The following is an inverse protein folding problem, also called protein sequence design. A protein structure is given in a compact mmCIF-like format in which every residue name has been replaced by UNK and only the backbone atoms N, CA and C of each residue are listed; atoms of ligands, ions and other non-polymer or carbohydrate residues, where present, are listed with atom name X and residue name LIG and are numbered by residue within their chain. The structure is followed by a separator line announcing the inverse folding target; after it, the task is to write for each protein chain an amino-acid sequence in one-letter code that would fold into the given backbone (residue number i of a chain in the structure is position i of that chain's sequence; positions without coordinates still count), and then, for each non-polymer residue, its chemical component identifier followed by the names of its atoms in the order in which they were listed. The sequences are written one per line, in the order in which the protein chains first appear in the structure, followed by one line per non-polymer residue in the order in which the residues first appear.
data_IF_997661291732
#
_entry.id   IF_997661291732
#
_cell.length_a   1.000
_cell.length_b   1.000
_cell.length_c   1.000
_cell.angle_alpha   90.00
_cell.angle_beta   90.00
_cell.angle_gamma   90.00
#
_symmetry.space_group_name_H-M   'P 1'
#
loop_
_entity.id
_entity.type
_entity.pdbx_description
1 polymer ?
#
# COMPACT_ATOMS: atom_id res chain seq x y z
N UNK A 1 -44.49 20.30 -5.12
CA UNK A 1 -43.22 20.33 -5.85
C UNK A 1 -41.57 20.33 -5.18
N UNK A 2 -41.79 21.50 -4.61
CA UNK A 2 -40.22 21.29 -4.05
C UNK A 2 -39.35 20.36 -3.06
N UNK A 3 -40.14 19.52 -2.26
CA UNK A 3 -40.23 18.10 -1.49
C UNK A 3 -39.60 17.12 -2.85
N UNK A 4 -40.67 16.96 -3.20
CA UNK A 4 -40.02 16.02 -4.65
C UNK A 4 -38.71 15.76 -4.90
N UNK A 5 -38.98 17.19 -5.27
CA UNK A 5 -37.62 17.55 -5.61
C UNK A 5 -35.77 17.02 -5.02
N UNK A 6 -36.17 17.65 -3.40
CA UNK A 6 -35.10 17.19 -2.58
C UNK A 6 -35.15 16.26 -2.69
N UNK A 7 -36.05 15.13 -2.38
CA UNK A 7 -36.00 13.29 -2.40
C UNK A 7 -35.28 12.96 -3.61
N UNK A 8 -36.13 13.81 -4.75
CA UNK A 8 -35.00 13.07 -6.02
C UNK A 8 -33.69 13.34 -5.43
N UNK A 9 -32.98 14.87 -5.78
CA UNK A 9 -31.67 14.91 -5.55
C UNK A 9 -30.98 14.03 -4.80
N UNK A 10 -31.45 13.62 -3.11
CA UNK A 10 -31.15 13.15 -2.52
C UNK A 10 -30.91 11.70 -2.97
N UNK A 11 -31.40 10.74 -3.44
CA UNK A 11 -32.04 9.84 -3.74
C UNK A 11 -30.42 9.39 -5.12
N UNK A 12 -30.09 10.20 -5.79
CA UNK A 12 -29.33 10.18 -6.90
C UNK A 12 -28.03 10.63 -6.22
N UNK A 13 -27.87 11.40 -4.98
CA UNK A 13 -26.29 11.83 -4.83
C UNK A 13 -26.16 10.16 -4.10
N UNK A 14 -26.82 9.51 -3.39
CA UNK A 14 -27.14 8.34 -2.72
C UNK A 14 -26.97 7.16 -4.06
N UNK A 15 -27.23 7.47 -4.91
CA UNK A 15 -26.74 6.45 -6.20
C UNK A 15 -25.21 6.27 -6.70
N UNK A 16 -25.29 8.17 -6.72
CA UNK A 16 -23.54 8.08 -7.19
C UNK A 16 -22.58 7.55 -6.53
N UNK A 17 -22.92 7.64 -4.87
CA UNK A 17 -21.76 7.50 -4.27
C UNK A 17 -21.65 5.96 -3.31
N UNK A 18 -22.84 5.81 -3.89
CA UNK A 18 -22.55 3.79 -4.10
C UNK A 18 -21.85 3.03 -5.01
N UNK A 19 -22.01 4.24 -6.48
CA UNK A 19 -21.64 3.44 -7.28
C UNK A 19 -19.68 3.76 -7.36
N UNK A 20 -19.79 4.76 -6.96
CA UNK A 20 -18.11 5.48 -6.71
C UNK A 20 -17.34 4.26 -5.57
N UNK A 21 -18.23 4.10 -4.59
CA UNK A 21 -17.77 3.20 -3.77
C UNK A 21 -17.23 1.93 -4.61
N UNK A 22 -18.27 1.72 -5.34
CA UNK A 22 -17.58 -0.12 -6.25
C UNK A 22 -17.27 0.49 -7.08
N UNK A 23 -16.98 1.51 -7.98
CA UNK A 23 -15.80 1.59 -8.30
C UNK A 23 -14.37 1.49 -7.71
N UNK A 24 -14.20 2.84 -6.69
CA UNK A 24 -13.23 2.31 -5.88
C UNK A 24 -12.55 0.96 -5.61
N UNK A 25 -13.52 -0.15 -5.01
CA UNK A 25 -13.16 -0.96 -4.93
C UNK A 25 -12.66 -2.04 -5.56
N UNK A 26 -13.84 -1.82 -6.94
CA UNK A 26 -12.66 -3.26 -7.49
C UNK A 26 -11.50 -2.35 -7.96
N UNK A 27 -11.11 -1.11 -8.43
CA UNK A 27 -9.86 -0.36 -8.68
C UNK A 27 -8.82 -1.24 -7.53
N UNK A 28 -9.46 -0.95 -6.36
CA UNK A 28 -8.28 -1.57 -5.21
C UNK A 28 -8.13 -2.97 -5.17
N UNK A 29 -9.03 -3.62 -5.37
CA UNK A 29 -9.13 -5.22 -5.72
C UNK A 29 -8.08 -5.57 -7.39
N UNK A 30 -8.35 -4.71 -7.90
CA UNK A 30 -7.63 -5.12 -9.07
C UNK A 30 -5.99 -4.75 -9.02
N UNK A 31 -6.01 -3.69 -8.11
CA UNK A 31 -4.54 -3.20 -8.07
C UNK A 31 -3.56 -4.47 -6.94
N UNK A 32 -4.31 -4.57 -5.94
CA UNK A 32 -3.92 -5.52 -5.03
C UNK A 32 -3.44 -7.15 -5.86
N UNK A 33 -4.62 -7.23 -6.62
CA UNK A 33 -4.43 -8.56 -7.95
C UNK A 33 -2.69 -8.46 -8.41
N UNK A 34 -2.63 -7.25 -8.93
CA UNK A 34 -1.68 -6.98 -10.09
C UNK A 34 -0.38 -6.90 -8.77
N UNK A 35 -0.09 -6.67 -7.62
CA UNK A 35 0.94 -6.71 -6.42
C UNK A 35 0.94 -7.86 -6.89
N UNK A 36 0.12 -8.98 -6.50
CA UNK A 36 0.11 -10.61 -6.09
C UNK A 36 0.81 -10.91 -6.96
N UNK A 37 0.42 -10.53 -8.40
CA UNK A 37 1.13 -11.14 -9.95
C UNK A 37 2.55 -10.62 -9.58
N UNK A 38 3.25 -9.32 -9.04
CA UNK A 38 4.48 -9.34 -9.57
C UNK A 38 5.35 -9.77 -7.82
N UNK A 39 4.67 -10.60 -7.64
CA UNK A 39 4.82 -11.67 -6.10
C UNK A 39 5.56 -10.89 -4.62
N UNK A 40 4.41 -9.37 -4.85
CA UNK A 40 4.67 -8.72 -3.70
C UNK A 40 3.63 -8.95 -2.97
N UNK A 41 4.08 -8.93 -1.43
CA UNK A 41 3.07 -8.97 -0.60
C UNK A 41 3.35 -7.97 0.57
N UNK A 42 2.91 -7.03 0.61
CA UNK A 42 3.24 -5.57 1.84
C UNK A 42 2.04 -5.76 2.95
N UNK A 43 2.64 -5.56 4.00
CA UNK A 43 1.75 -6.05 4.88
C UNK A 43 0.67 -4.18 5.26
N UNK A 44 1.61 -3.25 4.86
CA UNK A 44 0.96 -2.04 4.61
C UNK A 44 1.12 -1.68 2.93
N UNK A 45 0.47 -0.95 2.05
CA UNK A 45 0.48 -0.48 1.53
C UNK A 45 -0.70 0.45 0.60
N UNK A 46 -0.01 1.50 0.01
CA UNK A 46 -0.25 2.77 -0.48
C UNK A 46 -0.33 2.72 -1.71
N UNK A 47 -1.07 3.53 -2.80
CA UNK A 47 -1.56 3.97 -4.20
C UNK A 47 -1.06 4.80 -4.40
N UNK A 48 -0.78 5.50 -4.78
CA UNK A 48 0.27 7.18 -4.83
C UNK A 48 0.31 7.14 -6.52
N UNK A 49 -0.40 8.94 -6.17
CA UNK A 49 0.00 9.80 -7.67
C UNK A 49 0.59 10.54 -7.17
N UNK A 50 2.03 10.76 -8.40
CA UNK A 50 2.76 11.77 -7.94
C UNK A 50 2.75 13.09 -8.48
N UNK A 51 1.77 12.92 -9.51
CA UNK A 51 0.86 14.62 -10.04
C UNK A 51 0.37 15.51 -9.00
N UNK A 52 -0.55 14.59 -8.72
CA UNK A 52 -1.27 15.20 -7.68
C UNK A 52 -0.83 15.72 -6.38
N UNK A 53 -0.16 14.79 -6.06
CA UNK A 53 0.51 14.64 -4.59
C UNK A 53 -0.42 14.23 -3.67
N UNK A 54 -1.12 13.18 -3.75
CA UNK A 54 -2.57 12.38 -2.71
C UNK A 54 -1.92 10.97 -2.94
N UNK A 55 -2.12 9.76 -1.67
CA UNK A 55 -2.34 8.83 -1.95
C UNK A 55 -3.77 7.89 -1.27
N UNK A 56 -3.79 6.59 -1.48
CA UNK A 56 -5.07 5.85 -0.64
C UNK A 56 -4.34 4.88 -0.22
N UNK A 57 -4.50 4.31 0.96
CA UNK A 57 -4.22 2.91 1.49
C UNK A 57 -4.74 1.87 0.35
N UNK A 58 -4.41 0.87 0.24
CA UNK A 58 -4.53 -0.20 -0.21
C UNK A 58 -5.21 -1.27 0.68
N UNK A 59 -4.24 -1.46 1.36
CA UNK A 59 -3.79 -2.38 2.45
C UNK A 59 -3.08 -1.86 3.86
N UNK A 60 -3.62 -2.38 4.69
CA UNK A 60 -3.09 -1.77 6.15
C UNK A 60 -3.47 -2.74 7.80
N UNK A 61 -2.21 -3.25 7.61
CA UNK A 61 -2.72 -4.18 9.31
C UNK A 61 -3.66 -2.84 10.33
N UNK A 62 -3.75 -3.57 11.61
CA UNK A 62 -4.69 -2.92 12.54
C UNK A 62 -3.49 -2.18 13.58
N UNK A 63 -3.66 -0.58 13.68
CA UNK A 63 -3.11 0.07 13.89
C UNK A 63 -1.84 1.08 12.92
N UNK A 64 -1.90 0.43 11.73
CA UNK A 64 -1.35 1.62 10.81
C UNK A 64 -1.52 2.97 11.30
N UNK A 65 -0.42 3.69 11.36
CA UNK A 65 -0.82 5.44 11.59
C UNK A 65 -0.90 6.04 10.57
N UNK A 66 -0.70 5.97 9.24
CA UNK A 66 -1.39 6.34 8.35
C UNK A 66 -2.73 6.70 8.03
N UNK A 67 -3.69 7.34 7.60
CA UNK A 67 -5.09 7.78 6.95
C UNK A 67 -5.21 6.99 5.93
N UNK A 68 -6.42 6.59 5.46
CA UNK A 68 -6.80 6.12 4.51
C UNK A 68 -6.41 6.51 3.29
N UNK A 69 -6.69 8.09 3.19
CA UNK A 69 -5.83 8.65 1.58
C UNK A 69 -5.17 10.07 2.42
N UNK A 70 -5.15 11.19 1.68
CA UNK A 70 -4.30 11.90 1.69
C UNK A 70 -3.18 12.87 1.10
N UNK A 71 -2.87 13.45 1.41
CA UNK A 71 -1.23 14.12 0.69
C UNK A 71 -0.18 12.99 0.84
N UNK A 72 0.39 13.12 0.05
CA UNK A 72 1.92 11.65 -0.39
C UNK A 72 2.98 12.66 0.25
N UNK A 73 2.82 13.86 0.21
CA UNK A 73 4.10 14.51 1.12
C UNK A 73 3.84 13.99 2.54
N UNK A 74 2.55 14.25 3.14
CA UNK A 74 2.51 14.91 4.01
C UNK A 74 2.15 13.24 4.55
N UNK A 75 1.92 12.22 3.85
CA UNK A 75 2.55 10.89 4.38
C UNK A 75 4.06 10.54 4.38
N UNK A 76 4.48 11.15 3.68
CA UNK A 76 6.35 10.72 3.91
C UNK A 76 7.03 11.55 5.06
N UNK A 77 6.11 12.81 5.19
CA UNK A 77 6.69 13.01 6.74
C UNK A 77 6.01 12.21 7.88
N UNK A 78 4.92 11.88 8.10
CA UNK A 78 4.81 10.98 9.00
C UNK A 78 5.61 9.42 9.08
N UNK A 79 5.84 9.28 7.96
CA UNK A 79 6.65 7.84 7.87
C UNK A 79 8.34 8.11 8.46
N UNK A 80 8.65 9.93 7.86
CA UNK A 80 9.76 10.09 8.69
C UNK A 80 9.80 10.15 10.25
N UNK A 81 8.91 10.09 10.91
CA UNK A 81 8.74 10.52 12.32
C UNK A 81 8.73 9.04 12.78
N UNK A 82 7.77 8.42 11.95
CA UNK A 82 7.85 7.39 12.60
C UNK A 82 9.02 6.28 12.48
N UNK A 83 9.54 6.27 11.36
CA UNK A 83 10.74 5.19 10.99
C UNK A 83 11.71 5.65 10.91
N UNK A 84 12.14 6.79 10.71
CA UNK A 84 13.17 7.00 10.42
C UNK A 84 14.44 7.28 11.88
N UNK A 85 15.42 6.93 11.52
CA UNK A 85 16.56 6.99 12.77
C UNK A 85 17.31 8.02 12.53
N UNK A 86 17.84 9.00 13.82
CA UNK A 86 18.18 10.37 13.52
C UNK A 86 19.11 9.88 12.39
N UNK A 87 20.38 9.19 12.47
CA UNK A 87 21.18 8.90 11.41
C UNK A 87 20.59 8.70 9.64
N UNK A 88 19.70 8.33 9.74
CA UNK A 88 19.03 7.41 8.34
C UNK A 88 18.30 8.80 7.78
N UNK A 89 17.45 9.50 8.98
CA UNK A 89 16.48 10.48 8.22
C UNK A 89 16.72 11.41 7.32
N UNK A 90 17.70 11.98 7.01
CA UNK A 90 17.97 12.96 5.64
C UNK A 90 18.08 12.22 4.46
N UNK A 91 18.52 10.91 4.57
CA UNK A 91 18.70 9.59 3.27
C UNK A 91 16.80 9.09 3.31
N UNK A 92 16.45 8.57 3.93
CA UNK A 92 14.87 8.15 3.79
C UNK A 92 14.07 9.61 3.12
N UNK A 93 14.61 10.80 3.70
CA UNK A 93 13.30 11.97 3.13
C UNK A 93 13.73 12.03 1.53
N UNK A 94 15.23 12.08 1.81
CA UNK A 94 16.02 12.00 -0.05
C UNK A 94 15.09 11.13 -0.63
N UNK A 95 15.36 9.78 -0.24
CA UNK A 95 14.37 8.90 -0.74
C UNK A 95 12.98 8.89 -1.60
N UNK A 96 12.05 9.51 -0.02
CA UNK A 96 10.50 9.78 -0.43
C UNK A 96 9.91 10.22 -1.31
N UNK A 97 11.12 11.56 -1.77
CA UNK A 97 10.51 12.49 -2.31
C UNK A 97 10.35 12.44 -3.80
N UNK A 98 8.60 12.84 -4.31
CA UNK A 98 8.57 12.49 -5.41
C UNK A 98 9.40 12.74 -6.67
N UNK A 99 10.69 13.94 -7.16
CA UNK A 99 11.66 13.96 -7.70
C UNK A 99 12.50 12.88 -7.55
N UNK A 100 12.94 12.13 -6.54
CA UNK A 100 13.72 10.92 -6.23
C UNK A 100 12.34 9.65 -7.05
N UNK A 101 11.45 9.86 -6.83
CA UNK A 101 10.60 8.43 -7.54
C UNK A 101 10.78 8.88 -8.59
N UNK A 102 10.48 9.66 -9.05
CA UNK A 102 10.78 9.94 -10.72
C UNK A 102 12.06 9.49 -11.20
N UNK A 103 12.72 9.56 -10.82
CA UNK A 103 14.18 9.59 -11.04
C UNK A 103 14.66 8.04 -11.24
N UNK A 104 14.05 6.94 -10.06
CA UNK A 104 14.32 6.14 -9.66
C UNK A 104 13.22 4.62 -9.96
N UNK A 105 12.17 5.39 -10.66
CA UNK A 105 11.28 4.62 -11.22
C UNK A 105 10.70 5.24 -12.37
N UNK A 106 10.20 3.58 -13.29
CA UNK A 106 10.06 3.84 -14.59
C UNK A 106 9.92 2.70 -15.48
N UNK A 107 9.44 2.71 -16.51
CA UNK A 107 9.86 0.93 -17.24
C UNK A 107 10.01 0.18 -17.28
N UNK A 108 11.90 0.27 -17.33
CA UNK A 108 13.06 0.43 -16.94
C UNK A 108 13.41 0.14 -15.96
N UNK A 109 13.03 0.20 -14.99
CA UNK A 109 13.47 0.23 -13.54
C UNK A 109 11.98 0.24 -12.65
N UNK A 110 11.49 -1.12 -12.57
CA UNK A 110 10.12 -1.33 -11.92
C UNK A 110 9.82 -1.34 -10.73
N UNK A 111 10.98 -1.04 -9.91
CA UNK A 111 11.12 -1.21 -8.55
C UNK A 111 12.08 -0.44 -7.60
N UNK A 112 12.25 0.22 -6.41
CA UNK A 112 13.19 0.93 -5.65
C UNK A 112 13.09 0.84 -4.17
N UNK A 113 14.24 0.68 -3.61
CA UNK A 113 14.04 -0.11 -2.28
C UNK A 113 14.41 0.60 -1.16
N UNK A 114 14.31 1.28 0.01
CA UNK A 114 14.78 1.63 0.77
C UNK A 114 15.20 0.92 2.14
N UNK A 115 15.87 0.33 2.99
CA UNK A 115 15.72 0.07 3.99
C UNK A 115 16.16 0.57 5.49
N UNK A 116 15.48 0.41 6.77
CA UNK A 116 15.90 1.45 7.64
C UNK A 116 15.65 0.52 8.75
N UNK A 117 15.79 0.84 9.72
CA UNK A 117 15.94 0.67 11.32
C UNK A 117 15.48 1.54 11.87
N UNK A 118 14.29 0.80 12.82
CA UNK A 118 13.64 2.02 13.89
C UNK A 118 14.03 1.33 15.58
N UNK A 119 14.25 2.10 16.71
CA UNK A 119 14.22 1.91 17.71
C UNK A 119 12.41 1.52 18.29
N UNK A 120 12.68 0.85 18.80
CA UNK A 120 10.87 0.14 19.74
C UNK A 120 11.35 -0.21 20.70
N UNK A 121 10.64 0.40 21.86
CA UNK A 121 11.59 -0.02 23.23
C UNK A 121 12.51 -0.08 24.04
N UNK A 122 13.15 -1.08 24.12
CA UNK A 122 14.61 -1.81 24.10
C UNK A 122 15.09 -2.38 22.78
N UNK A 123 14.09 -2.40 22.22
CA UNK A 123 15.01 -3.42 20.60
C UNK A 123 14.80 -2.51 19.47
N UNK A 124 15.19 -2.94 18.35
CA UNK A 124 14.96 -2.50 17.24
C UNK A 124 14.28 -3.43 16.57
N UNK A 125 14.07 -2.91 14.94
CA UNK A 125 12.94 -3.24 14.11
C UNK A 125 13.39 -2.91 13.24
N UNK A 126 13.79 -3.78 11.91
CA UNK A 126 14.47 -3.65 10.77
C UNK A 126 13.09 -3.73 9.50
N UNK A 127 13.01 -2.88 8.54
CA UNK A 127 12.29 -2.17 7.68
C UNK A 127 12.44 -2.15 6.36
N UNK A 128 11.36 -2.70 5.94
CA UNK A 128 11.45 -1.67 4.44
C UNK A 128 10.69 -1.17 3.49
N UNK A 129 10.60 -0.47 3.16
CA UNK A 129 9.84 0.38 1.96
C UNK A 129 10.78 -0.27 0.53
N UNK A 130 9.02 -0.19 -0.58
CA UNK A 130 9.72 -0.93 -1.35
C UNK A 130 8.66 0.01 -2.50
N UNK A 131 9.00 0.85 -3.27
CA UNK A 131 8.22 1.55 -4.27
C UNK A 131 8.26 1.07 -5.14
N UNK A 132 6.92 0.80 -6.00
CA UNK A 132 6.72 -0.25 -7.11
C UNK A 132 6.35 0.58 -8.65
N UNK A 133 6.37 0.62 -9.44
CA UNK A 133 5.99 1.60 -10.95
C UNK A 133 4.78 1.47 -11.43
N UNK A 134 4.16 2.14 -11.62
CA UNK A 134 2.57 1.90 -11.83
C UNK A 134 1.95 2.11 -13.44
N UNK A 135 3.09 3.55 -13.48
CA UNK A 135 2.51 3.89 -15.08
C UNK A 135 3.34 5.36 -14.78
N UNK A 136 3.73 5.68 -16.59
CA UNK A 136 3.83 6.91 -16.70
C UNK A 136 2.65 7.68 -17.39
N UNK A 137 2.72 9.33 -16.73
CA UNK A 137 1.51 10.07 -17.72
C UNK A 137 2.32 10.42 -19.62
N UNK A 138 1.35 10.77 -20.18
CA UNK A 138 1.74 10.86 -21.53
C UNK A 138 3.11 11.87 -21.97
N UNK A 139 3.73 12.43 -21.07
CA UNK A 139 5.02 13.22 -20.99
C UNK A 139 5.97 12.10 -20.36
N UNK A 140 5.33 11.08 -19.93
CA UNK A 140 6.71 10.03 -19.90
C UNK A 140 6.84 10.46 -18.07
N UNK A 141 6.75 11.76 -17.65
CA UNK A 141 7.09 11.81 -16.31
C UNK A 141 6.48 10.44 -15.33
N UNK A 142 6.24 10.24 -13.70
CA UNK A 142 6.24 9.01 -13.10
C UNK A 142 4.84 9.74 -12.62
N UNK A 143 3.79 8.65 -12.85
CA UNK A 143 2.00 9.26 -12.73
C UNK A 143 1.79 8.43 -11.11
N UNK A 144 1.78 7.34 -11.21
CA UNK A 144 1.15 6.41 -10.58
C UNK A 144 2.81 5.31 -10.19
N UNK A 145 2.49 5.50 -8.67
CA UNK A 145 3.38 3.79 -8.05
C UNK A 145 2.73 3.94 -7.03
N UNK A 146 3.35 2.47 -6.41
CA UNK A 146 2.58 1.56 -4.75
C UNK A 146 3.72 1.35 -4.03
N UNK A 147 3.72 2.33 -2.74
CA UNK A 147 4.48 2.22 -1.78
C UNK A 147 3.89 1.07 -0.40
N UNK A 148 5.00 0.08 -0.72
CA UNK A 148 4.63 -1.03 0.17
C UNK A 148 5.80 -0.68 1.44
N UNK A 149 5.02 -1.38 2.38
CA UNK A 149 6.03 -1.20 3.45
C UNK A 149 6.15 -2.93 4.59
N UNK A 150 7.30 -3.29 4.71
CA UNK A 150 7.67 -4.65 5.32
C UNK A 150 7.84 -4.62 7.05
N UNK A 151 8.06 -4.98 8.09
CA UNK A 151 8.88 -4.70 9.27
C UNK A 151 9.40 -5.90 9.73
N UNK A 152 10.54 -6.35 9.82
CA UNK A 152 11.11 -8.03 10.17
C UNK A 152 10.92 -7.48 11.62
N UNK A 153 10.88 -8.23 12.62
CA UNK A 153 11.30 -8.24 14.13
C UNK A 153 12.19 -9.20 14.36
N UNK A 154 13.07 -9.00 14.05
CA UNK A 154 14.51 -10.00 14.15
C UNK A 154 15.32 -9.68 13.81
N UNK A 155 16.95 -8.93 14.53
CA UNK A 155 18.02 -8.48 13.95
C UNK A 155 18.87 -9.44 13.45
N UNK A 156 19.32 -10.54 14.16
CA UNK A 156 20.11 -11.57 14.29
C UNK A 156 19.47 -12.71 12.96
N UNK A 157 19.13 -12.39 12.08
CA UNK A 157 18.95 -13.00 11.18
C UNK A 157 18.38 -12.77 9.63
N UNK A 158 18.97 -11.63 9.92
CA UNK A 158 18.86 -10.79 8.32
C UNK A 158 19.02 -11.74 6.70
N UNK A 159 20.30 -12.53 6.92
CA UNK A 159 20.98 -12.98 5.70
C UNK A 159 20.33 -14.75 6.07
N UNK A 160 19.68 -15.07 6.80
CA UNK A 160 18.77 -16.49 6.69
C UNK A 160 17.45 -16.86 6.60
N UNK A 161 17.09 -15.17 6.82
CA UNK A 161 15.33 -14.96 7.24
C UNK A 161 14.36 -14.83 6.28
N UNK A 162 15.48 -14.23 5.17
CA UNK A 162 14.18 -13.59 4.33
C UNK A 162 13.62 -14.58 3.64
N UNK A 163 14.53 -15.85 3.81
CA UNK A 163 13.77 -17.22 2.92
C UNK A 163 12.82 -17.49 3.71
N UNK A 164 12.66 -17.86 4.99
CA UNK A 164 12.46 -18.20 5.95
C UNK A 164 10.54 -17.57 6.42
N UNK A 165 11.05 -15.88 6.19
CA UNK A 165 9.58 -15.82 6.87
C UNK A 165 9.05 -15.12 5.24
N UNK A 166 9.29 -14.91 4.26
CA UNK A 166 8.68 -15.36 2.99
C UNK A 166 8.42 -16.74 2.82
N UNK A 167 8.69 -17.43 3.26
CA UNK A 167 8.02 -19.17 3.55
C UNK A 167 7.00 -19.38 4.31
N UNK A 168 7.01 -18.42 5.31
CA UNK A 168 5.82 -18.84 6.49
C UNK A 168 4.84 -17.67 5.85
N UNK A 169 5.17 -16.11 5.29
CA UNK A 169 4.47 -15.88 4.93
C UNK A 169 3.43 -16.08 3.63
N UNK A 170 3.98 -16.86 2.86
CA UNK A 170 3.47 -17.77 1.64
C UNK A 170 2.67 -19.15 2.19
N UNK A 171 3.18 -19.47 3.64
CA UNK A 171 2.00 -20.48 3.96
C UNK A 171 0.98 -19.87 4.52
N UNK A 172 1.23 -18.51 5.51
CA UNK A 172 0.14 -18.08 6.19
C UNK A 172 -1.08 -17.78 4.96
N UNK A 173 -0.94 -16.89 3.89
CA UNK A 173 -1.13 -17.02 2.79
C UNK A 173 -2.25 -17.93 2.21
N UNK A 174 -1.44 -18.99 2.08
CA UNK A 174 -1.73 -20.64 1.31
C UNK A 174 -3.04 -20.64 2.24
N UNK A 175 -2.68 -20.87 3.42
CA UNK A 175 -3.51 -21.42 4.71
C UNK A 175 -5.06 -20.15 4.65
N UNK A 176 -4.88 -19.51 4.87
CA UNK A 176 -6.05 -17.72 4.39
C UNK A 176 -6.72 -18.22 3.07
N UNK A 177 -6.14 -17.72 1.83
CA UNK A 177 -6.59 -18.83 0.58
C UNK A 177 -7.44 -19.93 0.47
N UNK A 178 -6.95 -21.11 1.26
CA UNK A 178 -7.57 -22.12 1.49
C UNK A 178 -8.31 -22.35 2.60
N UNK A 179 -8.62 -21.46 3.94
CA UNK A 179 -9.72 -21.19 4.71
C UNK A 179 -10.30 -20.17 4.02
N UNK A 180 -10.86 -19.25 2.79
CA UNK A 180 -11.44 -18.52 2.54
C UNK A 180 -12.24 -19.37 1.30
N UNK A 181 -11.54 -19.93 0.58
CA UNK A 181 -11.69 -21.10 -0.28
C UNK A 181 -13.19 -22.04 -0.44
N UNK A 182 -12.61 -23.05 1.26
CA UNK A 182 -13.37 -23.71 1.94
C UNK A 182 -14.88 -23.11 2.54
N UNK A 183 -14.72 -21.46 2.50
CA UNK A 183 -15.77 -20.94 3.14
C UNK A 183 -17.13 -20.49 1.79
N UNK A 184 -16.27 -20.30 0.91
CA UNK A 184 -17.00 -20.07 -0.92
C UNK A 184 -17.99 -21.49 -1.07
N UNK A 185 -17.27 -22.66 -1.15
CA UNK A 185 -17.48 -23.89 -1.78
C UNK A 185 -18.41 -24.03 -0.50
N UNK A 186 -18.52 -23.62 1.20
CA UNK A 186 -19.13 -24.34 1.91
C UNK A 186 -20.97 -23.46 1.94
N UNK A 187 -20.39 -22.30 0.88
CA UNK A 187 -21.92 -21.16 0.65
C UNK A 187 -22.35 -21.99 -0.65
N UNK A 188 -21.50 -22.12 -1.65
CA UNK A 188 -22.12 -22.90 -2.91
C UNK A 188 -23.12 -24.21 -2.38
N UNK A 189 -22.38 -24.89 -1.57
CA UNK A 189 -23.11 -26.15 -1.04
C UNK A 189 -24.66 -25.69 -0.35
N UNK A 190 -24.65 -24.71 0.34
CA UNK A 190 -25.69 -24.36 1.31
C UNK A 190 -27.29 -23.48 0.31
N UNK A 191 -27.04 -23.44 -0.65
CA UNK A 191 -27.69 -22.76 -1.92
C UNK A 191 -27.85 -23.52 -3.26
#
# INVERSE_FOLDING_TARGET
LFKQADKNMYVDKNHAKVQENERKRKERLQLLDWIREKHYVFANCLYCDARMDTYRMLRSEEGFFLAEDGSYTGAAEQVLQEFAADDTRKKMRKWLEIASMEQSLGPAMEKTEFSYQRKVGVGYRYGRMTALFVNAAEDGSLHHFILGFDEFHDSEKMGTNEKFQLTRYYEQMKQSILENGNYVEALMETA
#
